data_IF_236763663373
#
_entry.id   IF_236763663373
#
_cell.length_a   1.000
_cell.length_b   1.000
_cell.length_c   1.000
_cell.angle_alpha   90.00
_cell.angle_beta   90.00
_cell.angle_gamma   90.00
#
_symmetry.space_group_name_H-M   'P 1'
#
loop_
_entity.id
_entity.type
_entity.pdbx_description
1 polymer ?
#
# COMPACT_ATOMS: atom_id res chain seq x y z
N UNK A 1 -28.14 27.39 -26.73
CA UNK A 1 -29.27 27.83 -25.71
C UNK A 1 -29.50 26.36 -25.17
N UNK A 2 -28.97 25.89 -23.87
CA UNK A 2 -28.36 26.13 -22.49
C UNK A 2 -28.08 24.48 -22.49
N UNK A 3 -26.76 24.56 -22.00
CA UNK A 3 -25.99 24.66 -21.22
C UNK A 3 -26.20 24.08 -19.91
N UNK A 4 -25.30 23.37 -18.67
CA UNK A 4 -25.06 22.96 -17.86
C UNK A 4 -25.80 21.47 -17.44
N UNK A 5 -25.04 20.39 -16.61
CA UNK A 5 -24.13 20.76 -16.04
C UNK A 5 -23.09 19.10 -15.40
N UNK A 6 -22.60 18.74 -15.29
CA UNK A 6 -21.90 17.75 -15.22
C UNK A 6 -20.41 18.45 -14.66
N UNK A 7 -20.43 18.27 -12.96
CA UNK A 7 -18.94 18.68 -11.84
C UNK A 7 -19.11 18.04 -10.92
N UNK A 8 -19.26 17.16 -10.33
CA UNK A 8 -18.40 16.86 -8.88
C UNK A 8 -17.12 16.05 -8.79
N UNK A 9 -16.17 17.43 -9.10
CA UNK A 9 -14.97 16.60 -8.97
C UNK A 9 -14.47 17.01 -7.53
N UNK A 10 -14.46 15.90 -6.40
CA UNK A 10 -13.56 16.19 -5.32
C UNK A 10 -12.35 16.28 -5.30
N UNK A 11 -11.76 17.80 -5.06
CA UNK A 11 -10.25 18.21 -5.16
C UNK A 11 -9.66 17.89 -3.91
N UNK A 12 -9.06 17.15 -4.08
CA UNK A 12 -7.70 16.61 -2.94
C UNK A 12 -7.12 17.93 -2.92
N UNK A 13 -7.31 18.82 -2.73
CA UNK A 13 -6.20 20.13 -1.99
C UNK A 13 -5.03 18.90 -1.55
N UNK A 14 -4.53 18.73 -2.36
CA UNK A 14 -2.72 18.57 -2.06
C UNK A 14 -2.28 20.25 -1.51
N UNK A 15 -1.71 19.59 -0.10
CA UNK A 15 -1.00 20.99 0.56
C UNK A 15 0.11 20.85 0.38
N UNK A 16 1.20 21.46 -0.85
CA UNK A 16 2.36 21.40 -0.80
C UNK A 16 3.06 21.35 0.63
N UNK A 17 3.69 20.69 1.38
CA UNK A 17 4.25 21.10 2.62
C UNK A 17 5.75 20.83 2.25
N UNK A 18 6.06 22.57 2.23
CA UNK A 18 7.95 22.76 2.18
C UNK A 18 8.64 21.26 2.42
N UNK A 19 9.24 20.84 1.49
CA UNK A 19 10.11 20.03 1.92
C UNK A 19 11.25 20.10 1.43
N UNK A 20 12.45 20.07 2.29
CA UNK A 20 14.21 19.88 1.76
C UNK A 20 14.53 18.18 1.03
N UNK A 21 15.69 18.10 0.39
CA UNK A 21 16.11 17.85 -0.65
C UNK A 21 15.00 16.00 -0.59
N UNK A 22 14.61 16.30 -1.62
CA UNK A 22 13.87 15.42 -2.51
C UNK A 22 14.12 13.89 -1.20
N UNK A 23 12.92 13.46 -1.19
CA UNK A 23 12.93 12.03 -0.56
C UNK A 23 13.94 11.11 -1.75
N UNK A 24 15.08 10.07 -1.51
CA UNK A 24 15.04 9.24 -1.94
C UNK A 24 14.69 8.01 -2.32
N UNK A 25 14.29 8.29 -3.63
CA UNK A 25 13.02 7.12 -4.24
C UNK A 25 13.40 6.01 -4.34
N UNK A 26 14.75 5.76 -4.35
CA UNK A 26 15.49 4.71 -4.45
C UNK A 26 15.15 4.16 -3.32
N UNK A 27 16.00 4.22 -2.43
CA UNK A 27 16.15 4.08 -1.13
C UNK A 27 14.99 3.23 -0.31
N UNK A 28 13.70 4.49 -0.65
CA UNK A 28 11.90 3.86 -0.31
C UNK A 28 11.52 2.74 -1.15
N UNK A 29 12.18 2.77 -2.52
CA UNK A 29 11.88 1.48 -3.03
C UNK A 29 12.53 0.25 -1.99
N UNK A 30 13.78 0.29 -2.43
CA UNK A 30 14.43 -0.92 -1.79
C UNK A 30 14.03 -1.21 -0.47
N UNK A 31 13.40 -0.47 0.70
CA UNK A 31 13.18 -0.65 2.21
C UNK A 31 11.42 -1.40 1.88
N UNK A 32 10.69 -0.66 0.75
CA UNK A 32 8.97 -1.14 0.65
C UNK A 32 9.28 -2.74 -0.18
N UNK A 33 10.25 -2.92 -0.59
CA UNK A 33 10.66 -4.19 -1.16
C UNK A 33 10.95 -5.46 0.17
N UNK A 34 12.22 -4.91 0.96
CA UNK A 34 12.40 -5.48 1.79
C UNK A 34 11.52 -5.62 2.69
N UNK A 35 10.15 -4.60 3.40
CA UNK A 35 8.68 -5.08 3.78
C UNK A 35 8.17 -6.12 3.86
N UNK A 36 8.31 -6.09 1.90
CA UNK A 36 6.74 -6.87 1.50
C UNK A 36 8.09 -8.33 1.62
N UNK A 37 8.85 -8.40 1.51
CA UNK A 37 9.67 -9.56 1.68
C UNK A 37 9.66 -10.14 3.14
N UNK A 38 9.77 -9.50 3.79
CA UNK A 38 9.86 -9.54 5.74
C UNK A 38 8.39 -10.39 5.95
N UNK A 39 7.07 -9.44 5.75
CA UNK A 39 6.17 -10.13 5.83
C UNK A 39 5.72 -11.41 5.20
N UNK A 40 5.68 -11.44 3.93
CA UNK A 40 5.63 -12.36 3.19
C UNK A 40 6.66 -13.54 3.59
N UNK A 41 7.68 -13.65 4.40
CA UNK A 41 8.28 -14.48 4.80
C UNK A 41 8.18 -14.87 6.18
N UNK A 42 6.76 -13.77 7.20
CA UNK A 42 7.35 -14.11 8.94
C UNK A 42 5.95 -13.79 9.02
N UNK A 43 5.09 -12.94 7.76
CA UNK A 43 3.62 -12.97 8.87
C UNK A 43 3.76 -11.25 8.80
N UNK A 44 2.81 -10.51 9.28
CA UNK A 44 2.36 -9.37 9.76
C UNK A 44 2.44 -9.33 10.97
N UNK A 45 2.41 -10.40 12.21
CA UNK A 45 2.99 -9.87 13.18
C UNK A 45 4.19 -10.44 13.73
N UNK A 46 4.97 -11.13 12.91
CA UNK A 46 6.19 -11.57 12.86
C UNK A 46 7.09 -10.47 11.78
N UNK A 47 7.00 -9.54 11.17
CA UNK A 47 7.59 -9.15 11.00
C UNK A 47 8.27 -8.17 11.73
N UNK A 48 9.83 -7.60 11.43
CA UNK A 48 10.09 -7.00 12.60
C UNK A 48 11.09 -5.51 11.52
N UNK A 49 11.46 -4.56 12.34
CA UNK A 49 11.89 -3.38 11.80
C UNK A 49 13.61 -3.88 11.45
N UNK A 50 14.03 -4.70 12.33
CA UNK A 50 15.18 -5.16 12.45
C UNK A 50 15.85 -6.20 11.48
N UNK A 51 14.48 -6.66 10.89
CA UNK A 51 14.57 -7.60 9.74
C UNK A 51 14.49 -7.39 8.45
N UNK A 52 13.96 -5.77 8.61
CA UNK A 52 13.43 -5.17 7.17
C UNK A 52 15.08 -4.64 6.79
N UNK A 53 15.49 -3.68 7.80
CA UNK A 53 16.64 -2.98 7.82
C UNK A 53 17.81 -4.30 7.23
N UNK A 54 17.55 -5.33 8.09
CA UNK A 54 18.47 -6.04 7.23
C UNK A 54 18.56 -6.61 5.70
N UNK A 55 17.42 -6.80 5.30
CA UNK A 55 16.88 -7.22 4.32
C UNK A 55 17.27 -5.64 3.24
N UNK A 56 16.88 -4.75 3.61
CA UNK A 56 17.20 -3.56 2.59
C UNK A 56 18.61 -3.05 3.00
N UNK A 57 19.49 -3.31 3.61
CA UNK A 57 20.69 -3.09 3.83
C UNK A 57 21.20 -1.99 4.25
N UNK A 58 20.39 -1.31 5.40
CA UNK A 58 20.17 -0.31 5.88
C UNK A 58 20.18 -0.38 7.39
N UNK A 59 20.43 0.68 7.89
CA UNK A 59 20.20 0.92 9.93
C UNK A 59 18.49 1.01 10.31
N UNK A 60 18.35 0.80 11.05
CA UNK A 60 16.98 1.35 11.69
C UNK A 60 16.72 2.69 12.23
N UNK A 61 17.61 3.33 12.11
CA UNK A 61 17.57 4.81 12.63
C UNK A 61 17.22 5.52 10.87
N UNK A 62 17.42 4.92 10.18
CA UNK A 62 17.68 5.61 8.72
C UNK A 62 15.77 5.10 8.26
N UNK A 63 15.50 3.69 8.59
CA UNK A 63 13.39 3.69 8.37
C UNK A 63 12.94 4.52 9.45
N UNK A 64 13.19 4.95 10.54
CA UNK A 64 12.52 5.77 11.39
C UNK A 64 12.61 7.18 11.23
N UNK A 65 13.62 7.62 10.65
CA UNK A 65 13.77 8.90 9.98
C UNK A 65 12.57 9.31 8.70
N UNK A 66 12.29 8.02 8.13
CA UNK A 66 11.40 8.05 6.42
C UNK A 66 10.24 7.70 7.68
N UNK A 67 9.96 7.22 7.65
CA UNK A 67 8.39 6.44 8.77
C UNK A 67 8.76 6.06 10.48
N UNK A 68 8.17 7.34 10.90
CA UNK A 68 7.83 7.29 12.69
C UNK A 68 7.67 5.75 13.36
N UNK A 69 7.03 5.12 12.68
CA UNK A 69 6.27 4.02 13.35
C UNK A 69 6.74 2.40 12.16
N UNK A 70 6.60 1.40 12.95
CA UNK A 70 6.45 0.36 12.20
C UNK A 70 4.81 0.35 11.02
N UNK A 71 4.23 0.58 11.95
CA UNK A 71 2.59 1.00 11.28
C UNK A 71 2.72 1.99 9.74
N UNK A 72 3.03 3.23 9.89
CA UNK A 72 3.35 4.54 8.90
C UNK A 72 4.09 3.74 8.09
N UNK A 73 5.00 2.51 8.17
CA UNK A 73 6.11 1.89 6.79
C UNK A 73 5.07 1.24 6.36
N UNK A 74 4.45 -0.02 7.06
CA UNK A 74 3.31 -0.55 6.09
C UNK A 74 2.10 -0.47 5.84
N UNK A 75 1.60 0.83 6.08
CA UNK A 75 1.02 1.29 5.36
C UNK A 75 1.29 2.40 4.04
N UNK A 76 2.90 2.97 4.49
CA UNK A 76 3.50 3.10 3.13
C UNK A 76 3.63 2.03 1.95
N UNK A 77 4.19 0.77 2.23
CA UNK A 77 4.22 -0.26 1.49
C UNK A 77 2.39 -0.75 1.48
N UNK A 78 1.58 -0.88 1.62
CA UNK A 78 0.55 -1.30 1.17
C UNK A 78 -0.20 -0.40 -0.02
N UNK A 79 0.20 0.82 0.17
CA UNK A 79 -0.04 1.90 -1.12
C UNK A 79 0.71 1.92 -1.76
N UNK A 80 2.19 1.03 -2.33
CA UNK A 80 3.08 0.52 -2.81
C UNK A 80 2.40 -0.50 -3.99
N UNK A 81 1.57 -1.89 -3.31
CA UNK A 81 1.14 -2.83 -3.81
C UNK A 81 0.01 -2.55 -4.35
N UNK A 82 -0.45 -1.36 -4.02
CA UNK A 82 -2.51 -1.34 -4.40
C UNK A 82 -2.29 -0.47 -5.06
N UNK A 83 -2.15 -0.59 -6.19
CA UNK A 83 -2.25 0.47 -7.67
C UNK A 83 -3.75 0.87 -7.48
N UNK A 84 -4.31 1.97 -7.88
CA UNK A 84 -5.44 2.31 -7.89
C UNK A 84 -6.40 2.04 -9.15
N UNK A 85 -6.79 1.03 -8.85
CA UNK A 85 -7.74 0.43 -9.82
C UNK A 85 -8.63 1.68 -10.14
N UNK A 86 -8.55 2.08 -10.99
CA UNK A 86 -9.40 3.20 -11.81
C UNK A 86 -10.44 2.24 -12.03
N UNK A 87 -11.77 2.03 -11.54
CA UNK A 87 -12.62 1.22 -11.66
C UNK A 87 -13.16 1.45 -13.03
N UNK A 88 -13.20 0.81 -14.63
CA UNK A 88 -13.59 0.94 -15.20
C UNK A 88 -15.19 1.33 -14.91
N UNK A 89 -15.83 2.30 -15.92
CA UNK A 89 -16.74 2.87 -16.21
C UNK A 89 -16.98 2.69 -17.74
N UNK A 90 -17.47 1.35 -17.79
CA UNK A 90 -17.89 1.02 -19.07
C UNK A 90 -19.49 1.17 -19.20
N UNK A 91 -19.81 1.43 -18.65
CA UNK A 91 -21.50 1.49 -18.86
C UNK A 91 -22.12 0.56 -18.10
N UNK A 92 -21.53 -0.72 -17.54
CA UNK A 92 -22.16 -2.03 -17.54
C UNK A 92 -21.95 -2.43 -15.90
N UNK A 93 -22.81 -2.04 -14.89
CA UNK A 93 -22.40 -2.39 -13.18
C UNK A 93 -21.49 -3.81 -13.00
N UNK A 94 -21.90 -3.98 -13.89
CA UNK A 94 -21.45 -6.14 -13.35
C UNK A 94 -20.09 -6.24 -14.09
N UNK A 95 -19.52 -5.58 -15.40
CA UNK A 95 -18.25 -6.01 -16.09
C UNK A 95 -17.48 -4.56 -15.06
N UNK A 96 -17.79 -3.33 -14.49
CA UNK A 96 -17.33 -3.09 -13.75
C UNK A 96 -16.69 -3.61 -12.75
N UNK A 97 -17.70 -3.95 -11.75
CA UNK A 97 -17.58 -4.72 -10.79
C UNK A 97 -16.67 -5.82 -10.83
N UNK A 98 -16.34 -6.97 -11.80
CA UNK A 98 -15.80 -7.81 -12.02
C UNK A 98 -14.69 -7.18 -12.05
N UNK A 99 -14.44 -6.27 -13.19
CA UNK A 99 -13.02 -5.37 -13.13
C UNK A 99 -12.53 -4.85 -11.94
N UNK A 100 -12.99 -4.74 -10.65
CA UNK A 100 -13.20 -4.36 -9.92
C UNK A 100 -12.46 -5.07 -8.86
N UNK A 101 -13.09 -5.96 -8.47
CA UNK A 101 -12.66 -7.16 -8.06
C UNK A 101 -12.00 -8.51 -8.17
N UNK A 102 -11.76 -8.57 -9.64
CA UNK A 102 -10.91 -9.77 -9.62
C UNK A 102 -9.28 -9.36 -9.94
N UNK A 103 -8.75 -8.13 -10.21
CA UNK A 103 -7.52 -8.04 -9.82
C UNK A 103 -6.86 -7.93 -8.31
N UNK A 104 -8.08 -7.91 -7.49
CA UNK A 104 -8.27 -8.06 -5.90
C UNK A 104 -7.88 -9.26 -5.49
N UNK A 105 -9.03 -10.12 -6.32
CA UNK A 105 -8.82 -11.57 -5.92
C UNK A 105 -8.12 -12.28 -6.62
N UNK A 106 -7.34 -11.81 -7.58
CA UNK A 106 -5.92 -12.32 -8.48
C UNK A 106 -5.22 -12.50 -7.04
N UNK A 107 -4.81 -11.23 -6.81
CA UNK A 107 -3.62 -10.61 -5.92
C UNK A 107 -3.97 -11.32 -4.77
N UNK A 108 -4.94 -11.54 -4.12
CA UNK A 108 -5.26 -12.53 -2.84
C UNK A 108 -4.83 -13.59 -2.72
N UNK A 109 -5.15 -14.48 -3.84
CA UNK A 109 -4.88 -15.79 -4.25
C UNK A 109 -3.53 -15.92 -4.76
N UNK A 110 -2.76 -15.08 -5.22
CA UNK A 110 -0.82 -15.52 -5.41
C UNK A 110 -0.52 -16.51 -4.24
N UNK A 111 0.29 -17.34 -4.31
CA UNK A 111 0.26 -17.78 -3.33
C UNK A 111 2.01 -17.39 -2.55
N UNK A 112 2.17 -16.25 -2.95
CA UNK A 112 3.54 -15.12 -2.13
C UNK A 112 2.54 -14.34 -1.26
N UNK A 113 0.98 -14.16 -1.13
CA UNK A 113 0.25 -13.37 -0.33
C UNK A 113 -1.08 -14.45 0.70
N UNK A 114 -1.38 -15.59 -0.34
CA UNK A 114 -2.16 -16.57 0.50
C UNK A 114 -2.06 -17.20 1.48
N UNK A 115 -0.44 -17.28 1.68
CA UNK A 115 0.11 -17.28 3.27
C UNK A 115 0.32 -16.11 4.43
N UNK A 116 -0.24 -14.84 3.70
CA UNK A 116 -0.24 -14.10 4.73
C UNK A 116 -1.73 -13.39 5.00
N UNK A 117 -2.67 -14.14 4.14
CA UNK A 117 -4.15 -13.42 4.83
C UNK A 117 -4.68 -14.00 5.62
N UNK A 118 -4.35 -15.48 6.41
CA UNK A 118 -5.31 -15.28 7.71
C UNK A 118 -4.00 -14.91 8.92
N UNK A 119 -3.13 -14.34 8.75
CA UNK A 119 -2.50 -13.50 10.04
C UNK A 119 -3.24 -11.94 9.58
N UNK A 120 -3.56 -11.25 8.34
CA UNK A 120 -4.00 -10.36 8.41
C UNK A 120 -5.30 -9.97 8.76
N UNK A 121 -6.41 -11.05 8.69
CA UNK A 121 -7.62 -11.28 9.23
C UNK A 121 -7.56 -11.19 10.04
N UNK A 122 -6.82 -11.74 11.09
CA UNK A 122 -6.75 -11.98 12.42
C UNK A 122 -6.11 -10.99 13.52
N UNK A 123 -5.41 -9.94 12.95
CA UNK A 123 -5.26 -8.54 12.69
C UNK A 123 -6.25 -7.84 12.57
N UNK A 124 -6.90 -7.76 11.53
CA UNK A 124 -8.24 -6.41 11.77
C UNK A 124 -9.36 -7.12 12.76
N UNK A 125 -9.52 -8.22 12.87
CA UNK A 125 -10.60 -8.24 13.76
C UNK A 125 -10.13 -8.40 15.22
N UNK A 126 -8.76 -7.55 15.85
CA UNK A 126 -8.09 -7.16 16.97
C UNK A 126 -8.53 -6.14 17.03
N UNK A 127 -8.25 -5.00 16.04
CA UNK A 127 -8.57 -3.47 15.95
C UNK A 127 -9.95 -3.18 16.06
N UNK A 128 -10.82 -3.90 17.41
CA UNK A 128 -12.28 -3.58 17.84
C UNK A 128 -11.84 -2.99 19.09
#
# INVERSE_FOLDING_TARGET
MSSSLVKGAVSVRQTAHRRGRPRDARLDAAIVEATIAEVGSKGWAGATIEGIAARAGVGRGTIYRRWPSKTDLFQYAATAVTRPVEAPDTGSFVEDLFAAVLPIADMLTRPELAGLLPSLLAEAANDS
#
